data_IF_931650702718
#
_entry.id   IF_931650702718
#
_cell.length_a   1.000
_cell.length_b   1.000
_cell.length_c   1.000
_cell.angle_alpha   90.00
_cell.angle_beta   90.00
_cell.angle_gamma   90.00
#
_symmetry.space_group_name_H-M   'P 1'
#
loop_
_entity.id
_entity.type
_entity.pdbx_description
1 polymer ?
#
# COMPACT_ATOMS: atom_id res chain seq x y z
N UNK A 1 8.67 -10.83 8.78
CA UNK A 1 8.37 -9.06 9.04
C UNK A 1 8.13 -8.72 10.32
N UNK A 2 8.93 -7.79 11.17
CA UNK A 2 8.47 -7.21 12.52
C UNK A 2 7.17 -7.11 12.96
N UNK A 3 6.44 -6.90 12.27
CA UNK A 3 5.05 -6.94 12.51
C UNK A 3 4.26 -7.93 12.78
N UNK A 4 4.65 -9.38 12.32
CA UNK A 4 3.94 -10.45 12.56
C UNK A 4 4.08 -11.19 13.77
N UNK A 5 4.82 -10.47 14.68
CA UNK A 5 5.13 -10.94 16.31
C UNK A 5 4.13 -10.24 16.84
N UNK A 6 3.52 -9.32 16.60
CA UNK A 6 2.33 -8.70 17.48
C UNK A 6 1.66 -8.14 16.95
N UNK A 7 1.34 -8.92 15.86
CA UNK A 7 -0.21 -8.93 15.16
C UNK A 7 -0.26 -9.94 14.53
N UNK A 8 -1.42 -10.77 15.24
CA UNK A 8 -0.81 -10.57 16.77
C UNK A 8 -0.21 -12.17 17.31
N UNK A 9 0.19 -12.20 18.86
CA UNK A 9 0.52 -13.45 19.27
C UNK A 9 -0.12 -14.83 18.85
N UNK A 10 0.76 -15.66 18.41
CA UNK A 10 0.05 -16.78 18.17
C UNK A 10 -0.72 -16.89 16.76
N UNK A 11 -1.32 -15.52 15.88
CA UNK A 11 -2.03 -15.88 15.13
C UNK A 11 -1.77 -14.55 14.25
N UNK A 12 -0.74 -14.66 13.24
CA UNK A 12 0.29 -13.46 12.40
C UNK A 12 -0.98 -13.39 10.84
N UNK A 13 -1.02 -12.42 11.54
CA UNK A 13 -2.09 -11.56 10.56
C UNK A 13 -0.72 -10.08 9.68
N UNK A 14 -1.02 -9.88 8.15
CA UNK A 14 -0.31 -8.52 8.19
C UNK A 14 -1.57 -8.00 8.40
N UNK A 15 -0.87 -6.22 9.51
CA UNK A 15 -2.13 -5.47 9.14
C UNK A 15 -2.37 -4.10 8.01
N UNK A 16 -3.54 -4.34 7.95
CA UNK A 16 -4.18 -3.85 6.92
C UNK A 16 -4.02 -2.51 6.27
N UNK A 17 -3.50 -1.99 7.24
CA UNK A 17 -2.83 -0.01 7.44
C UNK A 17 -1.72 -0.23 6.50
N UNK A 18 -1.03 -1.55 6.57
CA UNK A 18 0.31 -1.88 5.84
C UNK A 18 -0.19 -1.85 4.54
N UNK A 19 -1.25 -3.02 4.12
CA UNK A 19 -0.94 -3.32 2.54
C UNK A 19 -1.69 -1.55 2.11
N UNK A 20 -2.30 -0.80 2.73
CA UNK A 20 -2.80 0.40 2.21
C UNK A 20 -1.40 1.60 2.08
N UNK A 21 -0.51 1.11 3.05
CA UNK A 21 1.05 1.59 2.85
C UNK A 21 1.56 1.26 1.58
N UNK A 22 1.19 -0.01 1.83
CA UNK A 22 2.05 -0.51 0.22
C UNK A 22 1.85 0.02 -1.49
N UNK A 23 0.19 0.03 -0.90
CA UNK A 23 -0.20 0.49 -2.40
C UNK A 23 -0.41 2.02 -2.82
N UNK A 24 0.15 2.63 -1.52
CA UNK A 24 -0.04 4.44 -1.92
C UNK A 24 1.10 4.60 -2.09
N UNK A 25 2.20 3.55 -1.33
CA UNK A 25 4.15 3.38 -2.02
C UNK A 25 4.43 3.30 -3.53
N UNK A 26 3.25 2.22 -4.22
CA UNK A 26 3.21 1.91 -5.50
C UNK A 26 2.66 2.91 -6.28
N UNK A 27 2.20 3.30 -5.81
CA UNK A 27 0.89 4.32 -6.70
C UNK A 27 2.26 5.79 -6.43
N UNK A 28 3.09 6.19 -5.43
CA UNK A 28 3.81 7.45 -5.37
C UNK A 28 5.21 7.42 -6.40
N UNK A 29 5.50 5.42 -6.82
CA UNK A 29 6.67 5.20 -7.66
C UNK A 29 5.93 5.58 -9.20
N UNK A 30 5.05 5.14 -9.30
CA UNK A 30 4.00 5.34 -10.63
C UNK A 30 3.71 6.83 -10.85
N UNK A 31 3.47 7.98 -10.03
CA UNK A 31 3.86 9.34 -10.01
C UNK A 31 5.28 9.70 -10.47
N UNK A 32 6.15 9.10 -9.83
CA UNK A 32 7.78 9.78 -10.03
C UNK A 32 8.02 9.20 -11.76
N UNK A 33 7.07 8.25 -12.56
CA UNK A 33 7.23 8.21 -13.86
C UNK A 33 7.47 9.12 -14.82
N UNK A 34 6.27 10.57 -14.21
CA UNK A 34 7.28 11.92 -14.90
C UNK A 34 7.85 12.79 -13.99
N UNK A 35 8.96 12.89 -14.65
CA UNK A 35 9.89 14.01 -14.50
C UNK A 35 9.45 15.40 -13.89
N UNK A 36 8.36 15.52 -14.06
CA UNK A 36 7.72 17.12 -13.01
C UNK A 36 7.88 16.73 -11.59
N UNK A 37 7.82 15.54 -11.65
CA UNK A 37 7.57 14.95 -9.72
C UNK A 37 8.59 14.29 -9.31
N UNK A 38 9.88 14.07 -10.30
CA UNK A 38 10.98 13.62 -9.61
C UNK A 38 11.62 13.75 -8.48
N UNK A 39 12.28 13.58 -7.66
CA UNK A 39 12.88 14.40 -6.23
C UNK A 39 11.75 14.87 -5.12
N UNK A 40 10.06 14.84 -5.37
CA UNK A 40 9.38 14.99 -4.36
C UNK A 40 8.78 14.25 -3.42
N UNK A 41 8.15 14.32 -2.41
CA UNK A 41 7.72 13.42 -1.77
C UNK A 41 6.06 13.38 -1.60
N UNK A 42 5.50 12.31 -2.26
CA UNK A 42 4.35 11.67 -2.18
C UNK A 42 3.75 11.63 -1.02
N UNK A 43 2.69 12.84 -0.22
CA UNK A 43 2.22 12.38 0.93
C UNK A 43 0.78 11.50 0.98
N UNK A 44 0.71 10.65 1.50
CA UNK A 44 -1.00 9.99 1.31
C UNK A 44 -1.90 10.67 1.94
N UNK A 45 -2.70 11.61 1.43
CA UNK A 45 -4.06 12.37 1.46
C UNK A 45 -5.18 11.70 2.05
N UNK A 46 -5.67 10.75 1.69
CA UNK A 46 -6.82 9.96 1.83
C UNK A 46 -6.92 8.42 1.24
N UNK A 47 -7.86 7.78 1.41
CA UNK A 47 -8.23 7.10 1.08
C UNK A 47 -10.09 7.04 0.87
N UNK A 48 -10.38 6.41 0.30
CA UNK A 48 -12.11 6.17 -0.46
C UNK A 48 -11.95 4.74 -0.40
N UNK A 49 -13.37 3.95 -0.15
CA UNK A 49 -13.85 2.76 -0.58
C UNK A 49 -12.51 1.62 -0.17
N UNK A 50 -12.08 1.30 0.72
CA UNK A 50 -11.09 0.08 1.34
C UNK A 50 -11.97 -0.55 2.45
N UNK A 51 -11.75 -2.14 1.34
CA UNK A 51 -12.12 -3.04 1.82
C UNK A 51 -11.53 -4.58 2.08
N UNK A 52 -11.26 -5.12 3.11
CA UNK A 52 -10.45 -6.28 3.88
C UNK A 52 -11.13 -7.62 3.59
N UNK A 53 -10.73 -8.00 2.92
CA UNK A 53 -12.07 -9.64 2.21
C UNK A 53 -11.27 -10.46 3.18
N UNK A 54 -9.93 -10.75 3.36
CA UNK A 54 -9.24 -11.77 3.47
C UNK A 54 -7.79 -11.44 4.31
N UNK A 55 -7.80 -12.01 5.42
CA UNK A 55 -6.32 -12.06 6.04
C UNK A 55 -4.56 -12.53 5.38
N UNK A 56 -3.91 -11.60 5.32
CA UNK A 56 -3.16 -11.89 4.63
C UNK A 56 -1.66 -12.15 5.50
N UNK A 57 -1.39 -13.52 5.36
CA UNK A 57 -0.16 -14.05 6.52
C UNK A 57 1.00 -14.48 5.91
N UNK A 58 2.10 -14.79 6.68
CA UNK A 58 3.11 -15.23 6.80
C UNK A 58 3.35 -16.19 5.06
N UNK A 59 4.40 -16.35 4.29
CA UNK A 59 4.09 -17.02 3.00
C UNK A 59 2.87 -16.77 1.78
N UNK A 60 2.31 -15.61 2.10
CA UNK A 60 1.31 -15.31 1.15
C UNK A 60 2.16 -14.25 -0.06
N UNK A 61 1.70 -14.23 -1.31
CA UNK A 61 1.79 -13.52 -2.03
C UNK A 61 1.03 -11.95 -2.13
N UNK A 62 1.18 -11.00 -1.85
CA UNK A 62 0.82 -9.79 -2.14
C UNK A 62 0.91 -9.27 -3.43
N UNK A 63 0.02 -9.18 -4.37
CA UNK A 63 -0.25 -8.75 -5.91
C UNK A 63 -0.64 -7.42 -5.62
N UNK A 64 0.00 -6.42 -5.99
CA UNK A 64 -0.77 -4.90 -5.93
C UNK A 64 -0.49 -4.54 -7.20
N UNK A 65 -2.03 -3.92 -7.56
CA UNK A 65 -1.77 -3.31 -8.91
C UNK A 65 -2.49 -1.97 -8.87
N UNK A 66 -2.18 -1.17 -9.31
CA UNK A 66 -2.44 0.29 -9.34
C UNK A 66 -2.78 0.95 -10.84
N UNK A 67 -3.67 1.77 -10.60
CA UNK A 67 -4.03 2.85 -11.56
C UNK A 67 -4.46 3.91 -11.67
N UNK A 68 -4.24 4.86 -12.28
CA UNK A 68 -3.82 6.61 -11.63
C UNK A 68 -5.30 7.00 -12.55
N UNK A 69 -6.60 7.53 -11.80
CA UNK A 69 -7.69 7.85 -12.90
C UNK A 69 -8.13 8.97 -12.66
N UNK A 70 -8.50 10.06 -13.65
CA UNK A 70 -8.33 11.50 -13.91
C UNK A 70 -7.61 12.25 -14.68
N UNK A 71 -7.18 13.18 -14.91
CA UNK A 71 -6.09 13.99 -15.66
C UNK A 71 -5.67 14.56 -14.19
N UNK A 72 -4.15 14.03 -14.62
CA UNK A 72 -3.02 14.73 -13.20
C UNK A 72 -2.70 15.70 -14.45
N UNK A 73 -3.61 17.03 -14.05
CA UNK A 73 -3.23 18.27 -14.79
C UNK A 73 -1.85 18.89 -13.60
#
# INVERSE_FOLDING_TARGET
EPFFQGHFPGHPVMPGVLIIEAMAQVGGVLMFSKDENKGKIPLFAGIDKARFKKPVRPGDQLIIKVEIKGNMT
#
